data_IF_606306221458
#
_entry.id   IF_606306221458
#
_cell.length_a   1.000
_cell.length_b   1.000
_cell.length_c   1.000
_cell.angle_alpha   90.00
_cell.angle_beta   90.00
_cell.angle_gamma   90.00
#
_symmetry.space_group_name_H-M   'P 1'
#
loop_
_entity.id
_entity.type
_entity.pdbx_description
1 polymer ?
#
# COMPACT_ATOMS: atom_id res chain seq x y z
N UNK A 1 62.79 -25.53 -8.99
CA UNK A 1 61.56 -26.29 -8.93
C UNK A 1 60.78 -25.41 -7.50
N UNK A 2 59.53 -24.86 -8.12
CA UNK A 2 58.37 -24.59 -7.11
C UNK A 2 58.35 -24.93 -6.03
N UNK A 3 58.23 -23.98 -4.73
CA UNK A 3 57.19 -24.56 -3.49
C UNK A 3 57.66 -22.85 -2.53
N UNK A 4 56.67 -21.81 -3.03
CA UNK A 4 56.56 -20.54 -1.78
C UNK A 4 55.57 -21.55 -0.71
N UNK A 5 56.03 -21.02 0.03
CA UNK A 5 54.52 -21.33 1.39
C UNK A 5 54.65 -20.01 2.04
N UNK A 6 54.07 -19.34 1.67
CA UNK A 6 53.29 -18.18 2.66
C UNK A 6 52.77 -18.36 3.14
N UNK A 7 52.74 -18.29 4.33
CA UNK A 7 52.10 -18.23 5.87
C UNK A 7 51.75 -16.22 5.50
N UNK A 8 50.80 -16.12 5.27
CA UNK A 8 49.66 -14.90 5.19
C UNK A 8 48.81 -14.98 6.31
N UNK A 9 49.18 -14.82 7.89
CA UNK A 9 48.15 -14.76 8.58
C UNK A 9 47.44 -14.16 8.39
N UNK A 10 45.57 -13.69 8.04
CA UNK A 10 44.56 -13.17 7.91
C UNK A 10 43.93 -13.11 9.08
N UNK A 11 44.78 -11.56 9.85
CA UNK A 11 44.23 -11.31 11.20
C UNK A 11 42.97 -11.12 11.01
N UNK A 12 41.93 -11.46 11.62
CA UNK A 12 40.71 -10.87 12.17
C UNK A 12 40.82 -9.68 12.53
N UNK A 13 40.18 -8.62 11.41
CA UNK A 13 39.35 -6.95 12.21
C UNK A 13 37.89 -7.90 11.99
N UNK A 14 37.47 -8.63 13.73
CA UNK A 14 36.44 -7.94 13.72
C UNK A 14 35.62 -6.71 14.15
N UNK A 15 35.66 -5.22 13.33
CA UNK A 15 35.14 -4.53 14.17
C UNK A 15 33.49 -3.92 13.53
N UNK A 16 32.87 -4.54 13.96
CA UNK A 16 30.98 -4.32 14.31
C UNK A 16 30.61 -3.59 15.46
N UNK A 17 31.04 -2.31 14.65
CA UNK A 17 30.42 -0.75 15.91
C UNK A 17 29.30 -1.26 16.03
N UNK A 18 28.55 -1.66 17.18
CA UNK A 18 27.33 -1.77 17.95
C UNK A 18 26.51 -0.12 17.66
N UNK A 19 27.21 0.79 16.84
CA UNK A 19 26.29 1.84 16.83
C UNK A 19 25.34 2.38 15.21
N UNK A 20 25.88 1.72 14.21
CA UNK A 20 24.82 1.55 13.34
C UNK A 20 23.72 1.60 13.08
N UNK A 21 22.90 0.94 14.65
CA UNK A 21 21.64 0.35 14.35
C UNK A 21 20.74 1.23 14.82
N UNK A 22 20.46 2.51 15.43
CA UNK A 22 19.76 3.47 15.82
C UNK A 22 19.83 4.34 14.95
N UNK A 23 20.24 4.57 13.84
CA UNK A 23 19.88 6.17 13.24
C UNK A 23 19.01 5.50 11.41
N UNK A 24 19.43 4.11 11.75
CA UNK A 24 18.63 3.42 10.28
C UNK A 24 16.92 3.54 11.05
N UNK A 25 16.96 3.33 12.06
CA UNK A 25 15.36 2.87 12.71
C UNK A 25 14.64 4.41 12.39
N UNK A 26 15.19 5.69 13.03
CA UNK A 26 14.38 6.93 12.79
C UNK A 26 14.44 7.43 11.69
N UNK A 27 14.84 7.24 10.38
CA UNK A 27 15.26 7.55 9.18
C UNK A 27 13.62 6.45 8.49
N UNK A 28 13.59 5.19 8.63
CA UNK A 28 12.99 4.09 8.72
C UNK A 28 11.65 5.05 8.62
N UNK A 29 11.44 4.88 10.06
CA UNK A 29 10.03 5.98 10.67
C UNK A 29 9.62 6.61 10.11
N UNK A 30 10.76 7.86 9.73
CA UNK A 30 10.48 9.19 8.99
C UNK A 30 9.72 8.71 7.38
N UNK A 31 10.09 8.05 6.57
CA UNK A 31 9.94 7.78 5.59
C UNK A 31 8.33 6.51 5.15
N UNK A 32 8.57 5.96 6.51
CA UNK A 32 6.56 5.27 6.57
C UNK A 32 6.10 6.46 6.97
N UNK A 33 6.10 7.09 7.98
CA UNK A 33 5.04 8.69 7.94
C UNK A 33 5.00 9.02 6.62
N UNK A 34 5.95 9.60 6.10
CA UNK A 34 5.77 10.48 4.57
C UNK A 34 4.70 9.85 3.59
N UNK A 35 4.75 8.62 3.55
CA UNK A 35 4.35 7.29 2.97
C UNK A 35 2.83 6.87 3.40
N UNK A 36 2.88 6.79 4.45
CA UNK A 36 1.20 7.17 5.22
C UNK A 36 0.93 8.50 4.66
N UNK A 37 1.13 9.77 5.03
CA UNK A 37 0.58 10.80 4.49
C UNK A 37 0.42 10.98 2.88
N UNK A 38 1.05 10.63 2.40
CA UNK A 38 1.02 10.29 0.47
C UNK A 38 -0.25 9.53 0.20
N UNK A 39 -0.24 7.99 1.06
CA UNK A 39 -1.22 7.68 0.71
C UNK A 39 -2.38 7.97 0.38
N UNK A 40 -2.71 9.15 1.79
CA UNK A 40 -3.99 9.73 2.13
C UNK A 40 -4.33 10.32 1.19
N UNK A 41 -3.46 10.88 0.69
CA UNK A 41 -3.38 12.09 -0.80
C UNK A 41 -3.78 11.36 -1.94
N UNK A 42 -3.58 10.40 -2.42
CA UNK A 42 -3.33 9.36 -3.39
C UNK A 42 -5.13 8.98 -3.47
N UNK A 43 -5.57 8.38 -2.25
CA UNK A 43 -6.60 7.73 -1.90
C UNK A 43 -7.56 9.61 -1.99
N UNK A 44 -7.52 10.23 -1.86
CA UNK A 44 -8.47 11.66 -2.29
C UNK A 44 -8.18 11.58 -3.36
N UNK A 45 -7.45 12.00 -4.07
CA UNK A 45 -7.02 12.26 -5.35
C UNK A 45 -7.85 10.78 -6.25
N UNK A 46 -7.88 10.03 -5.71
CA UNK A 46 -9.08 9.05 -6.53
C UNK A 46 -10.35 8.91 -6.31
N UNK A 47 -11.02 9.67 -5.09
CA UNK A 47 -11.90 9.49 -5.06
C UNK A 47 -12.94 10.97 -5.39
N UNK A 48 -11.83 12.07 -5.84
CA UNK A 48 -11.88 13.18 -6.24
C UNK A 48 -12.89 13.09 -7.85
N UNK A 49 -11.01 12.37 -8.20
CA UNK A 49 -11.73 11.91 -10.28
C UNK A 49 -12.65 10.86 -10.15
N UNK A 50 -12.76 10.03 -9.34
CA UNK A 50 -13.49 8.65 -9.58
C UNK A 50 -15.01 9.39 -9.85
N UNK A 51 -15.67 10.80 -8.54
CA UNK A 51 -16.85 11.17 -8.52
C UNK A 51 -17.17 12.02 -10.17
N UNK A 52 -16.02 12.53 -10.67
CA UNK A 52 -16.53 13.20 -11.78
C UNK A 52 -17.28 12.42 -13.22
N UNK A 53 -17.08 11.18 -12.92
CA UNK A 53 -17.71 9.80 -13.74
C UNK A 53 -18.95 9.20 -13.22
N UNK A 54 -19.86 9.68 -11.91
CA UNK A 54 -20.59 9.36 -11.70
C UNK A 54 -22.23 10.36 -12.06
N UNK A 55 -23.32 9.82 -12.11
CA UNK A 55 -23.37 7.85 -11.92
C UNK A 55 -22.91 7.51 -12.69
N UNK A 56 -22.55 6.28 -12.80
CA UNK A 56 -22.12 5.03 -13.38
C UNK A 56 -22.31 3.86 -13.15
N UNK A 57 -22.70 3.36 -14.36
CA UNK A 57 -23.62 1.78 -14.92
C UNK A 57 -22.67 1.11 -14.87
N UNK A 58 -22.64 -0.09 -13.92
CA UNK A 58 -21.45 -1.16 -13.75
C UNK A 58 -22.44 -2.54 -14.55
N UNK A 59 -24.26 -2.62 -14.19
CA UNK A 59 -24.33 -3.84 -14.94
C UNK A 59 -25.85 -3.18 -15.08
N UNK A 60 -26.73 -3.97 -15.43
CA UNK A 60 -28.25 -4.35 -15.97
C UNK A 60 -28.83 -3.57 -14.51
N UNK A 61 -28.62 -4.03 -13.18
CA UNK A 61 -29.08 -3.51 -11.81
C UNK A 61 -28.44 -2.72 -10.84
N UNK A 62 -27.31 -2.63 -11.24
CA UNK A 62 -26.58 -1.79 -10.33
C UNK A 62 -25.37 -0.66 -10.58
N UNK A 63 -25.91 0.30 -10.68
CA UNK A 63 -25.04 1.47 -10.19
C UNK A 63 -24.40 2.18 -9.24
N UNK A 64 -23.11 2.71 -9.54
CA UNK A 64 -22.50 3.17 -9.17
C UNK A 64 -22.80 4.77 -8.62
N UNK A 65 -23.33 5.20 -7.96
CA UNK A 65 -23.80 6.29 -7.46
C UNK A 65 -23.02 7.26 -6.67
N UNK A 66 -22.43 6.75 -5.57
CA UNK A 66 -20.92 7.71 -4.92
C UNK A 66 -19.54 6.75 -4.99
N UNK A 67 -18.50 7.71 -4.72
CA UNK A 67 -17.60 7.27 -4.04
C UNK A 67 -16.73 8.58 -2.97
N UNK A 68 -16.76 7.92 -1.93
CA UNK A 68 -16.02 8.81 -1.06
C UNK A 68 -14.74 8.12 -0.15
N UNK A 69 -13.95 8.61 0.58
CA UNK A 69 -12.51 8.28 1.33
C UNK A 69 -12.35 8.49 2.77
N UNK A 70 -11.87 7.84 2.91
CA UNK A 70 -11.74 8.01 4.76
C UNK A 70 -10.14 7.50 5.29
N UNK A 71 -9.31 8.31 5.24
CA UNK A 71 -8.17 8.09 5.34
C UNK A 71 -7.31 7.23 4.21
N UNK A 72 -6.93 6.24 4.37
CA UNK A 72 -6.03 5.27 3.44
C UNK A 72 -7.41 4.46 3.13
N UNK A 73 -8.52 4.60 3.09
CA UNK A 73 -9.53 3.68 2.60
C UNK A 73 -10.73 4.45 1.26
N UNK A 74 -10.55 4.12 0.44
CA UNK A 74 -11.97 4.20 -0.79
C UNK A 74 -12.85 3.84 -0.47
N UNK A 75 -14.00 4.41 -0.47
CA UNK A 75 -15.38 4.21 -0.41
C UNK A 75 -16.56 3.82 -1.23
N UNK A 76 -16.82 3.08 -1.91
CA UNK A 76 -17.88 3.06 -3.10
C UNK A 76 -19.26 2.69 -2.38
N UNK A 77 -20.03 3.60 -3.01
CA UNK A 77 -21.55 3.84 -3.12
C UNK A 77 -22.05 2.82 -4.12
N UNK A 78 -22.86 1.85 -4.05
CA UNK A 78 -24.02 1.53 -5.29
C UNK A 78 -25.17 1.09 -4.59
N UNK A 79 -25.92 1.45 -5.46
CA UNK A 79 -27.46 1.47 -5.35
C UNK A 79 -27.69 0.15 -6.65
N UNK A 80 -28.23 -0.93 -5.99
CA UNK A 80 -28.75 -1.94 -6.69
C UNK A 80 -30.35 -2.32 -6.73
N UNK A 81 -30.80 -2.19 -8.18
CA UNK A 81 -32.07 -1.53 -8.36
C UNK A 81 -32.50 -3.00 -8.83
N UNK A 82 -32.88 -4.08 -8.05
CA UNK A 82 -33.48 -5.62 -8.69
C UNK A 82 -34.90 -5.34 -8.66
N UNK A 83 -35.75 -6.26 -8.91
CA UNK A 83 -37.19 -6.39 -8.92
C UNK A 83 -37.39 -7.45 -7.06
N UNK A 84 -38.12 -7.73 -6.91
CA UNK A 84 -38.49 -8.40 -5.72
C UNK A 84 -37.77 -9.84 -5.90
N UNK A 85 -36.67 -9.94 -5.64
CA UNK A 85 -36.37 -11.05 -5.20
C UNK A 85 -35.73 -11.61 -4.01
N UNK A 86 -35.83 -13.10 -3.59
CA UNK A 86 -35.49 -13.51 -2.27
C UNK A 86 -33.52 -12.98 -2.15
N UNK A 87 -33.41 -12.48 -0.83
CA UNK A 87 -31.93 -12.36 -0.73
C UNK A 87 -30.59 -13.25 -1.32
N UNK A 88 -31.44 -13.83 -0.93
CA UNK A 88 -30.24 -15.67 -1.66
C UNK A 88 -30.02 -15.81 -2.77
N UNK A 89 -31.05 -14.67 -4.06
CA UNK A 89 -30.65 -14.65 -5.43
C UNK A 89 -29.52 -13.39 -5.73
N UNK A 90 -29.22 -12.61 -4.63
CA UNK A 90 -28.46 -11.29 -4.80
C UNK A 90 -26.77 -11.66 -4.07
N UNK A 91 -26.52 -12.56 -3.75
CA UNK A 91 -25.17 -12.72 -3.39
C UNK A 91 -24.72 -13.97 -4.26
N UNK A 92 -23.91 -13.98 -5.24
CA UNK A 92 -23.31 -14.87 -5.84
C UNK A 92 -21.76 -14.79 -6.45
#
# INVERSE_FOLDING_TARGET
>A
MKKKLLFLSIAVCLFADPKIVKEDSVLQNQFDAKMKAQNKTIVKMSAEETKKHLPQKVDKYTTMTGVDYKGTNLIYIYEINVPPKSDKELIK
#
